data_IF_350957290775
#
_entry.id   IF_350957290775
#
_cell.length_a   1.000
_cell.length_b   1.000
_cell.length_c   1.000
_cell.angle_alpha   90.00
_cell.angle_beta   90.00
_cell.angle_gamma   90.00
#
_symmetry.space_group_name_H-M   'P 1'
#
loop_
_entity.id
_entity.type
_entity.pdbx_description
1 polymer ?
#
# COMPACT_ATOMS: atom_id res chain seq x y z
N UNK A 1 3.48 31.12 -11.78
CA UNK A 1 2.54 30.03 -10.83
C UNK A 1 3.64 30.01 -9.93
N UNK A 2 3.52 29.92 -8.15
CA UNK A 2 3.98 29.82 -7.19
C UNK A 2 3.84 28.41 -6.97
N UNK A 3 4.16 27.70 -7.28
CA UNK A 3 4.15 25.91 -6.57
C UNK A 3 4.81 26.17 -4.95
N UNK A 4 3.84 25.76 -4.45
CA UNK A 4 4.27 25.60 -2.87
C UNK A 4 4.95 24.73 -2.99
N UNK A 5 6.27 24.66 -2.36
CA UNK A 5 7.36 23.54 -2.29
C UNK A 5 7.15 22.81 -1.26
N UNK A 6 5.93 23.16 -0.19
CA UNK A 6 5.84 22.31 0.84
C UNK A 6 4.26 21.75 1.17
N UNK A 7 3.46 21.68 -0.17
CA UNK A 7 2.63 21.22 -0.57
C UNK A 7 2.74 19.72 -0.85
N UNK A 8 2.25 18.73 0.15
CA UNK A 8 2.75 17.32 -0.20
C UNK A 8 2.02 16.94 -1.96
N UNK A 9 1.06 17.23 -2.08
CA UNK A 9 0.19 16.89 -3.60
C UNK A 9 1.22 17.34 -4.34
N UNK A 10 2.01 18.61 -4.31
CA UNK A 10 2.92 19.23 -5.79
C UNK A 10 4.18 17.93 -5.73
N UNK A 11 4.69 17.49 -4.10
CA UNK A 11 5.42 16.85 -4.07
C UNK A 11 5.56 15.34 -4.82
N UNK A 12 4.04 14.84 -4.77
CA UNK A 12 2.89 13.49 -5.81
C UNK A 12 3.45 13.72 -7.23
N UNK A 13 2.98 15.10 -7.43
CA UNK A 13 2.73 15.34 -8.46
C UNK A 13 4.30 15.16 -9.56
N UNK A 14 4.90 16.13 -8.76
CA UNK A 14 6.76 15.98 -9.57
C UNK A 14 7.17 14.64 -9.25
N UNK A 15 6.81 13.66 -8.35
CA UNK A 15 7.30 12.37 -8.69
C UNK A 15 6.52 11.48 -9.57
N UNK A 16 5.27 11.61 -9.53
CA UNK A 16 4.76 11.17 -11.05
C UNK A 16 5.67 11.80 -12.46
N UNK A 17 5.85 13.01 -12.70
CA UNK A 17 6.49 13.69 -13.46
C UNK A 17 7.81 12.88 -14.03
N UNK A 18 8.36 12.47 -13.15
CA UNK A 18 10.22 11.71 -12.84
C UNK A 18 9.38 10.80 -13.29
N UNK A 19 8.67 9.30 -12.80
CA UNK A 19 8.05 8.30 -13.20
C UNK A 19 7.68 8.24 -14.72
N UNK A 20 7.20 8.83 -15.26
CA UNK A 20 6.81 9.02 -16.29
C UNK A 20 7.69 9.52 -17.41
N UNK A 21 9.00 9.73 -17.34
CA UNK A 21 10.28 9.99 -17.48
C UNK A 21 11.27 8.44 -17.22
N UNK A 22 10.47 7.79 -16.85
CA UNK A 22 11.97 6.66 -16.14
C UNK A 22 12.89 7.71 -15.40
N UNK A 23 12.98 8.46 -14.81
CA UNK A 23 14.09 9.10 -14.19
C UNK A 23 13.73 8.21 -12.33
N UNK A 24 13.89 7.64 -12.40
CA UNK A 24 13.60 6.66 -10.84
C UNK A 24 14.67 7.25 -9.77
N UNK A 25 15.21 7.91 -10.11
CA UNK A 25 16.41 8.39 -8.77
C UNK A 25 15.96 9.54 -8.85
N UNK A 26 15.27 10.88 -9.30
CA UNK A 26 14.44 11.40 -8.99
C UNK A 26 12.86 11.26 -8.36
N UNK A 27 12.32 9.93 -8.98
CA UNK A 27 11.17 9.28 -7.87
C UNK A 27 11.69 9.40 -6.48
N UNK A 28 13.07 9.00 -6.54
CA UNK A 28 13.45 7.99 -5.02
C UNK A 28 13.90 9.42 -4.44
N UNK A 29 14.47 10.28 -4.78
CA UNK A 29 14.89 11.14 -4.25
C UNK A 29 13.26 12.62 -3.41
N UNK A 30 12.54 12.70 -4.35
CA UNK A 30 10.96 13.00 -3.76
C UNK A 30 10.22 11.94 -2.85
N UNK A 31 10.23 11.22 -3.04
CA UNK A 31 9.65 10.00 -1.71
C UNK A 31 10.58 10.25 -0.20
N UNK A 32 11.78 10.44 -0.72
CA UNK A 32 13.05 10.80 0.84
C UNK A 32 12.58 11.78 0.47
N UNK A 33 12.12 12.92 0.26
CA UNK A 33 11.97 14.46 1.08
C UNK A 33 10.53 14.51 1.20
N UNK A 34 9.60 13.30 0.94
CA UNK A 34 8.37 12.77 1.46
C UNK A 34 8.11 12.75 2.73
N UNK A 35 9.26 11.56 2.58
CA UNK A 35 9.48 10.63 4.01
C UNK A 35 9.89 11.76 5.16
N UNK A 36 10.56 12.65 5.05
CA UNK A 36 10.94 13.89 5.35
C UNK A 36 10.61 14.43 6.32
N UNK A 37 9.37 14.96 5.40
CA UNK A 37 8.42 15.87 5.77
C UNK A 37 7.70 15.31 6.44
N UNK A 38 6.60 14.08 5.69
CA UNK A 38 5.92 13.67 6.60
C UNK A 38 5.99 12.55 7.74
N UNK A 39 6.37 13.41 8.89
CA UNK A 39 6.82 13.60 10.70
C UNK A 39 5.28 12.26 11.12
N UNK A 40 4.61 11.86 10.56
CA UNK A 40 3.59 10.91 10.90
C UNK A 40 2.48 10.44 9.94
N UNK A 41 2.78 9.84 8.74
CA UNK A 41 1.52 9.24 7.92
C UNK A 41 1.09 8.14 9.31
N UNK A 42 0.16 8.40 9.80
CA UNK A 42 -0.34 7.39 10.64
C UNK A 42 -0.41 6.27 9.76
N UNK A 43 0.11 5.16 10.18
CA UNK A 43 0.10 3.78 9.27
C UNK A 43 -1.60 3.52 9.17
N UNK A 44 -2.20 3.80 7.83
CA UNK A 44 -3.91 3.26 7.49
C UNK A 44 -3.75 1.35 8.52
N UNK A 45 -5.00 1.77 9.11
CA UNK A 45 -5.42 0.32 9.45
C UNK A 45 -6.64 -0.31 9.20
N UNK A 46 -7.12 -1.00 9.15
CA UNK A 46 -8.08 -1.59 9.13
C UNK A 46 -8.16 -1.83 10.21
N UNK A 47 -10.00 -2.05 10.10
CA UNK A 47 -10.63 -2.54 12.22
C UNK A 47 -11.94 -3.64 11.34
N UNK A 48 -12.01 -4.52 12.06
CA UNK A 48 -13.23 -5.45 11.99
C UNK A 48 -13.85 -5.62 13.50
N UNK A 49 -15.17 -5.85 13.33
CA UNK A 49 -15.55 -6.14 14.49
C UNK A 49 -16.03 -7.89 14.29
N UNK A 50 -15.72 -8.27 15.41
CA UNK A 50 -15.64 -9.61 16.02
C UNK A 50 -15.84 -10.18 17.15
N UNK A 51 -17.04 -10.52 18.00
CA UNK A 51 -17.72 -10.87 19.05
C UNK A 51 -17.63 -9.79 20.07
N UNK A 52 -17.92 -8.04 19.22
CA UNK A 52 -18.45 -7.38 19.74
C UNK A 52 -17.00 -6.59 20.79
N UNK A 53 -15.70 -6.81 19.79
CA UNK A 53 -14.39 -6.63 19.73
C UNK A 53 -13.88 -6.00 18.93
N UNK A 54 -12.72 -4.69 18.52
CA UNK A 54 -12.84 -4.42 17.76
C UNK A 54 -11.33 -4.48 17.26
N UNK A 55 -11.22 -5.64 16.01
CA UNK A 55 -9.76 -5.49 15.72
C UNK A 55 -8.96 -5.18 14.99
N UNK A 56 -7.69 -4.28 15.22
CA UNK A 56 -7.39 -3.59 14.25
C UNK A 56 -5.85 -4.03 13.35
N UNK A 57 -5.92 -4.14 12.10
CA UNK A 57 -4.79 -5.06 11.88
C UNK A 57 -4.24 -3.70 10.91
N UNK A 58 -2.59 -3.53 10.57
CA UNK A 58 -2.50 -2.72 9.78
C UNK A 58 -1.51 -3.22 8.46
N UNK A 59 -0.67 -2.96 7.25
CA UNK A 59 -0.44 -3.82 6.56
C UNK A 59 1.10 -4.29 7.08
N UNK A 60 1.31 -5.99 6.87
CA UNK A 60 1.96 -6.71 7.32
C UNK A 60 1.76 -6.77 9.22
N UNK A 61 0.85 -6.56 9.56
CA UNK A 61 0.88 -6.36 11.05
C UNK A 61 0.33 -8.00 11.61
N UNK A 62 1.46 -7.99 12.36
CA UNK A 62 2.30 -9.68 13.45
C UNK A 62 1.97 -9.62 14.80
N UNK A 63 1.17 -8.45 14.97
CA UNK A 63 1.01 -8.47 16.62
C UNK A 63 -0.29 -8.79 17.54
N UNK A 64 -1.55 -10.05 16.79
CA UNK A 64 -2.62 -10.48 16.77
C UNK A 64 -1.62 -12.08 17.36
N UNK A 65 -2.28 -12.35 18.32
CA UNK A 65 -1.92 -13.97 18.56
C UNK A 65 -2.25 -15.19 17.46
N UNK A 66 -3.20 -14.74 16.43
CA UNK A 66 -4.08 -15.56 15.72
C UNK A 66 -3.49 -15.10 14.31
N UNK A 67 -2.03 -13.83 14.21
CA UNK A 67 -1.45 -13.82 12.66
C UNK A 67 -1.11 -14.69 11.59
N UNK A 68 -0.47 -15.74 12.16
CA UNK A 68 -0.35 -16.80 11.58
C UNK A 68 -1.16 -17.71 10.59
N UNK A 69 -2.31 -17.89 11.51
CA UNK A 69 -3.81 -18.29 11.03
C UNK A 69 -4.49 -17.27 9.96
N UNK A 70 -4.43 -15.72 10.17
CA UNK A 70 -4.84 -15.01 9.46
C UNK A 70 -3.94 -15.06 8.08
N UNK A 71 -2.85 -15.16 8.04
CA UNK A 71 -1.54 -15.20 6.65
C UNK A 71 -2.48 -16.27 6.26
N UNK A 72 -2.31 -17.38 6.72
CA UNK A 72 -2.53 -19.28 5.98
C UNK A 72 -3.84 -18.91 5.21
N UNK A 73 -5.11 -18.44 5.79
CA UNK A 73 -6.20 -18.55 5.15
C UNK A 73 -5.73 -17.34 3.83
N UNK A 74 -5.22 -16.15 4.05
CA UNK A 74 -5.13 -15.65 2.76
C UNK A 74 -4.30 -16.37 1.78
N UNK A 75 -3.29 -16.77 1.74
CA UNK A 75 -2.13 -17.32 1.11
C UNK A 75 -2.88 -18.69 0.30
N UNK A 76 -3.81 -19.10 1.17
CA UNK A 76 -5.24 -20.29 0.79
C UNK A 76 -5.97 -19.71 -0.44
N UNK A 77 -6.32 -18.59 0.11
CA UNK A 77 -7.13 -17.99 -0.80
C UNK A 77 -6.66 -17.24 -1.58
N UNK A 78 -5.49 -16.72 -1.95
CA UNK A 78 -4.19 -16.80 -2.68
C UNK A 78 -3.97 -17.18 -4.23
N UNK A 79 -3.90 -18.58 -3.59
CA UNK A 79 -4.08 -19.68 -4.41
C UNK A 79 -5.17 -20.38 -4.82
N UNK A 80 -5.99 -20.35 -4.44
CA UNK A 80 -7.02 -20.29 -5.46
C UNK A 80 -7.64 -19.43 -6.26
N UNK A 81 -7.19 -18.12 -6.12
CA UNK A 81 -7.58 -16.99 -6.88
C UNK A 81 -6.56 -17.20 -8.10
N UNK A 82 -5.42 -17.68 -8.16
CA UNK A 82 -4.69 -17.86 -9.08
C UNK A 82 -4.94 -19.12 -9.73
N UNK A 83 -5.32 -19.92 -9.30
CA UNK A 83 -6.05 -21.56 -10.29
C UNK A 83 -7.19 -21.09 -10.96
N UNK A 84 -8.22 -20.02 -10.44
CA UNK A 84 -9.36 -19.74 -11.03
C UNK A 84 -8.69 -19.04 -12.53
N UNK A 85 -7.93 -17.86 -12.16
CA UNK A 85 -7.32 -17.42 -13.12
C UNK A 85 -6.83 -17.89 -14.22
N UNK A 86 -6.13 -18.76 -13.74
CA UNK A 86 -5.35 -19.68 -14.93
C UNK A 86 -6.21 -20.93 -15.74
N UNK A 87 -7.35 -21.07 -15.21
CA UNK A 87 -8.71 -21.76 -15.79
C UNK A 87 -9.54 -21.06 -16.16
N UNK A 88 -9.72 -19.59 -15.88
CA UNK A 88 -10.32 -18.54 -17.05
C UNK A 88 -9.07 -17.43 -17.68
N UNK A 89 -8.97 -17.87 -19.20
CA UNK A 89 -7.66 -17.19 -19.90
C UNK A 89 -8.65 -15.68 -20.70
N UNK A 90 -9.88 -15.46 -20.29
CA UNK A 90 -10.44 -14.77 -20.79
C UNK A 90 -10.60 -13.33 -20.14
N UNK A 91 -9.86 -12.92 -18.97
CA UNK A 91 -9.77 -11.83 -18.33
C UNK A 91 -8.53 -11.21 -18.04
N UNK A 92 -7.70 -11.38 -19.51
CA UNK A 92 -6.40 -10.30 -19.71
C UNK A 92 -7.07 -9.52 -20.78
N UNK A 93 -7.55 -8.04 -20.63
CA UNK A 93 -7.71 -6.54 -21.76
C UNK A 93 -7.31 -5.74 -21.37
#
# INVERSE_FOLDING_TARGET
MHLEPHNTANLVILSNIYASCGKWDGVARVWKLLKEKDHKKSAGYNVIELDGRMHKFLVEDKSHPRSEKVYDALDSITLAMKLVSSENPEVES
#
